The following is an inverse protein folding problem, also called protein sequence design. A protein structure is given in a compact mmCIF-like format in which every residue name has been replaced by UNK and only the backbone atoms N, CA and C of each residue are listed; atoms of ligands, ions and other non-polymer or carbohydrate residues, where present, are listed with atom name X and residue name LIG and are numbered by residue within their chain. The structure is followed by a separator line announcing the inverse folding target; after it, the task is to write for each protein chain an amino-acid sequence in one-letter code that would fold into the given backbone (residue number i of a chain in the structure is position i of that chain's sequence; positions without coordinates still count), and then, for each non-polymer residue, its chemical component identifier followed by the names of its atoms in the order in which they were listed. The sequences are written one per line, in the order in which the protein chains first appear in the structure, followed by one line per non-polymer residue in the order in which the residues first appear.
data_IF_341055453580
#
_entry.id   IF_341055453580
#
_cell.length_a   1.000
_cell.length_b   1.000
_cell.length_c   1.000
_cell.angle_alpha   90.00
_cell.angle_beta   90.00
_cell.angle_gamma   90.00
#
_symmetry.space_group_name_H-M   'P 1'
#
loop_
_entity.id
_entity.type
_entity.pdbx_description
1 polymer ?
#
# COMPACT_ATOMS: atom_id res chain seq x y z
N UNK A 1 -23.73 -15.37 16.92
CA UNK A 1 -24.20 -14.23 16.66
C UNK A 1 -22.63 -13.83 16.87
N UNK A 2 -21.85 -14.43 15.37
CA UNK A 2 -20.11 -14.01 15.74
C UNK A 2 -19.72 -12.87 14.32
N UNK A 3 -20.44 -11.40 14.83
CA UNK A 3 -20.46 -10.17 13.95
C UNK A 3 -18.88 -9.31 14.18
N UNK A 4 -17.90 -10.08 14.44
CA UNK A 4 -16.80 -9.28 14.99
C UNK A 4 -15.97 -9.40 14.51
N UNK A 5 -15.30 -9.91 12.79
CA UNK A 5 -14.42 -10.29 12.24
C UNK A 5 -13.91 -8.95 11.04
N UNK A 6 -15.42 -8.31 10.49
CA UNK A 6 -14.62 -7.37 9.35
C UNK A 6 -14.34 -6.55 10.19
N UNK A 7 -14.92 -5.67 11.30
CA UNK A 7 -14.78 -4.36 11.34
C UNK A 7 -13.60 -4.26 12.34
N UNK A 8 -12.63 -5.43 13.01
CA UNK A 8 -11.13 -5.22 13.47
C UNK A 8 -10.30 -5.06 12.33
N UNK A 9 -10.59 -5.44 11.24
CA UNK A 9 -9.65 -5.21 10.16
C UNK A 9 -9.42 -4.16 9.24
N UNK A 10 -10.79 -3.79 9.26
CA UNK A 10 -10.90 -2.20 8.87
C UNK A 10 -10.29 -1.42 9.17
N UNK A 11 -10.83 -0.93 10.41
CA UNK A 11 -9.81 -0.14 11.55
C UNK A 11 -8.56 -0.44 11.86
N UNK A 12 -8.43 -1.49 12.22
CA UNK A 12 -6.49 -1.80 11.98
C UNK A 12 -5.78 -1.25 10.50
N UNK A 13 -6.33 -1.41 9.54
CA UNK A 13 -6.31 -0.66 8.26
C UNK A 13 -6.04 0.57 8.42
N UNK A 14 -7.10 1.57 8.93
CA UNK A 14 -7.54 2.81 8.40
C UNK A 14 -6.62 3.03 10.00
N UNK A 15 -6.07 2.35 11.09
CA UNK A 15 -5.18 2.89 12.15
C UNK A 15 -4.21 3.39 11.62
N UNK A 16 -3.78 2.35 10.85
CA UNK A 16 -1.84 2.52 10.09
C UNK A 16 -2.35 3.64 9.16
N UNK A 17 -2.68 3.46 8.20
CA UNK A 17 -3.22 4.45 7.02
C UNK A 17 -3.15 6.30 7.56
N UNK A 18 -3.49 6.46 8.85
CA UNK A 18 -4.15 7.99 9.29
C UNK A 18 -2.41 8.16 10.00
N UNK A 19 -1.89 7.40 10.57
CA UNK A 19 -0.54 7.22 10.91
C UNK A 19 0.50 6.83 9.98
N UNK A 20 0.53 6.69 9.08
CA UNK A 20 1.30 7.06 7.81
C UNK A 20 1.37 8.20 7.29
N UNK A 21 0.00 8.61 7.56
CA UNK A 21 -0.33 10.06 6.63
C UNK A 21 0.26 11.47 7.44
N UNK A 22 0.26 10.94 8.65
CA UNK A 22 0.73 12.33 9.66
C UNK A 22 2.14 12.09 9.73
N UNK A 23 2.93 11.09 9.81
CA UNK A 23 4.33 10.37 9.60
C UNK A 23 4.92 11.11 8.02
N UNK A 24 4.96 10.18 7.23
CA UNK A 24 5.80 9.61 6.24
C UNK A 24 5.23 10.38 5.16
N UNK A 25 3.67 10.58 4.97
CA UNK A 25 3.33 11.44 3.53
C UNK A 25 2.34 12.61 4.32
N UNK A 26 3.68 13.62 5.35
CA UNK A 26 3.08 14.60 6.02
C UNK A 26 2.41 15.78 4.35
N UNK A 27 3.19 15.43 3.19
CA UNK A 27 3.05 16.91 2.23
C UNK A 27 2.50 16.03 1.38
N UNK A 28 1.09 14.86 1.68
CA UNK A 28 0.46 14.54 0.27
C UNK A 28 -0.78 15.60 -0.26
N UNK A 29 -0.30 15.43 -1.56
CA UNK A 29 -0.97 16.51 -2.35
C UNK A 29 -2.19 15.60 -2.63
N UNK A 30 -3.37 15.57 -2.90
CA UNK A 30 -4.63 15.48 -3.07
C UNK A 30 -4.36 14.39 -3.94
N UNK A 31 -3.83 14.83 -5.32
CA UNK A 31 -3.50 14.32 -6.06
C UNK A 31 -2.72 12.57 -6.57
N UNK A 32 -2.49 12.69 -5.28
CA UNK A 32 -1.17 11.58 -4.95
C UNK A 32 -2.13 10.75 -4.29
N UNK A 33 -3.18 10.91 -3.06
CA UNK A 33 -4.04 9.99 -2.26
C UNK A 33 -4.12 8.70 -2.51
N UNK A 34 -4.67 8.71 -3.85
CA UNK A 34 -4.73 7.03 -4.65
C UNK A 34 -3.67 6.29 -4.95
N UNK A 35 -2.78 6.43 -5.07
CA UNK A 35 -1.02 6.12 -4.92
C UNK A 35 -0.63 5.44 -3.40
N UNK A 36 -0.63 6.12 -2.42
CA UNK A 36 -0.45 6.13 -0.98
C UNK A 36 -1.58 5.06 -0.33
N UNK A 37 -3.23 5.30 -1.16
CA UNK A 37 -3.92 4.47 -0.83
C UNK A 37 -3.43 2.72 -1.06
N UNK A 38 -3.12 2.63 -2.49
CA UNK A 38 -2.78 1.64 -3.17
C UNK A 38 -1.87 1.13 -2.46
N UNK A 39 -0.43 1.80 -2.05
CA UNK A 39 0.42 1.17 -1.51
C UNK A 39 0.26 0.48 -0.01
N UNK A 40 -0.82 1.29 0.31
CA UNK A 40 -1.21 0.85 2.05
C UNK A 40 -1.66 -0.56 2.09
N UNK A 41 -2.94 -0.59 1.04
CA UNK A 41 -3.55 -1.87 0.50
C UNK A 41 -2.81 -3.18 -0.09
N UNK A 42 -2.18 -2.93 -0.91
CA UNK A 42 -1.10 -3.81 -1.12
C UNK A 42 -0.71 -4.42 0.21
N UNK A 43 0.35 -3.26 0.63
CA UNK A 43 1.30 -3.96 2.20
C UNK A 43 0.48 -4.55 3.11
N UNK A 44 -0.89 -4.06 3.41
CA UNK A 44 -1.55 -4.58 4.17
C UNK A 44 -2.54 -6.16 3.78
N UNK A 45 -2.23 -6.42 2.33
CA UNK A 45 -2.70 -7.62 1.84
C UNK A 45 -1.87 -8.60 1.61
N UNK A 46 -0.80 -8.14 1.60
CA UNK A 46 0.64 -8.78 1.50
C UNK A 46 1.53 -8.69 2.72
N UNK A 47 1.06 -9.26 3.73
CA UNK A 47 1.99 -9.01 4.86
C UNK A 47 2.00 -10.88 5.33
N UNK A 48 2.85 -11.50 6.04
CA UNK A 48 3.06 -12.59 6.82
C UNK A 48 1.81 -12.95 7.73
N UNK A 49 1.06 -12.07 8.17
CA UNK A 49 0.14 -12.40 9.28
C UNK A 49 -0.76 -12.88 7.96
N UNK A 50 -0.80 -12.67 6.79
CA UNK A 50 -1.90 -13.18 5.37
C UNK A 50 -1.19 -14.66 5.40
N UNK A 51 -0.15 -15.00 5.69
CA UNK A 51 0.55 -15.67 5.16
C UNK A 51 1.04 -15.71 4.04
N UNK A 52 1.22 -14.16 3.29
CA UNK A 52 2.22 -14.40 2.66
C UNK A 52 4.07 -13.62 2.78
N UNK A 53 5.13 -14.47 2.75
CA UNK A 53 6.17 -14.08 2.90
C UNK A 53 7.41 -13.24 2.48
N UNK A 54 8.25 -12.65 2.14
CA UNK A 54 8.51 -11.47 2.24
C UNK A 54 8.81 -11.71 0.35
N UNK A 55 9.89 -12.62 0.12
CA UNK A 55 10.25 -13.09 -1.27
C UNK A 55 8.68 -13.20 -1.98
N UNK A 56 7.50 -13.91 -1.61
CA UNK A 56 6.55 -13.73 -2.56
C UNK A 56 6.19 -12.47 -2.90
N UNK A 57 6.06 -11.58 -1.37
CA UNK A 57 6.36 -10.11 -2.08
C UNK A 57 6.54 -9.40 -2.83
N UNK A 58 8.26 -9.56 -2.99
CA UNK A 58 8.67 -9.08 -3.67
C UNK A 58 8.29 -9.44 -5.10
N UNK A 59 7.81 -10.73 -5.37
CA UNK A 59 7.67 -11.59 -7.00
C UNK A 59 6.56 -10.49 -7.35
N UNK A 60 5.12 -10.68 -5.72
CA UNK A 60 4.31 -10.02 -6.55
C UNK A 60 3.89 -8.56 -6.88
N UNK A 61 5.22 -7.68 -5.89
CA UNK A 61 5.69 -6.60 -6.47
C UNK A 61 6.35 -6.09 -7.77
N UNK A 62 6.76 -6.85 -8.33
CA UNK A 62 7.93 -7.11 -9.56
C UNK A 62 6.66 -7.74 -10.68
N UNK A 63 5.48 -8.08 -10.78
CA UNK A 63 4.49 -7.97 -11.66
C UNK A 63 3.72 -6.74 -11.51
N UNK A 64 3.81 -6.25 -11.01
CA UNK A 64 3.14 -4.92 -10.77
C UNK A 64 3.88 -4.21 -11.62
N UNK A 65 4.96 -3.44 -11.91
CA UNK A 65 6.13 -2.82 -12.84
C UNK A 65 6.35 -3.72 -14.02
N UNK A 66 5.91 -4.41 -14.81
CA UNK A 66 6.00 -5.19 -15.84
C UNK A 66 5.29 -3.80 -17.04
N UNK A 67 6.08 -3.15 -18.18
CA UNK A 67 5.33 -2.66 -18.87
C UNK A 67 5.68 -1.22 -18.34
N UNK A 68 6.29 -0.59 -17.04
CA UNK A 68 5.77 0.70 -16.33
C UNK A 68 7.71 1.53 -16.76
N UNK A 69 8.02 1.68 -17.48
CA UNK A 69 9.46 2.58 -17.05
C UNK A 69 9.37 4.05 -17.46
N UNK A 70 9.95 4.43 -15.97
CA UNK A 70 10.29 5.90 -15.90
C UNK A 70 11.60 5.89 -16.83
N UNK A 71 11.42 6.92 -18.46
CA UNK A 71 12.69 7.58 -18.83
C UNK A 71 12.98 8.93 -18.19
N UNK A 72 13.76 9.33 -18.19
CA UNK A 72 14.51 10.77 -17.71
C UNK A 72 13.77 11.56 -19.57
N UNK A 73 13.03 12.82 -19.36
CA UNK A 73 12.75 13.80 -19.63
C UNK A 73 14.16 14.22 -20.80
N UNK A 74 14.59 13.92 -21.63
CA UNK A 74 16.16 14.94 -22.22
C UNK A 74 15.28 16.62 -21.92
N UNK A 75 15.78 17.01 -21.61
CA UNK A 75 15.33 18.29 -21.49
C UNK A 75 16.09 19.10 -23.24
N UNK A 76 15.47 19.36 -23.90
CA UNK A 76 15.89 20.03 -25.23
C UNK A 76 16.28 21.65 -24.68
#
# INVERSE_FOLDING_TARGET
PSLGGVDNTIEGFFSVFKRGMKGVYQHCGHNHLNRYLAEFDFRYNNRVANGVDDNERAERLLQGVIGKRLTYQTTC
#
